data_IF_187980887405
#
_entry.id   IF_187980887405
#
_cell.length_a   1.000
_cell.length_b   1.000
_cell.length_c   1.000
_cell.angle_alpha   90.00
_cell.angle_beta   90.00
_cell.angle_gamma   90.00
#
_symmetry.space_group_name_H-M   'P 1'
#
loop_
_entity.id
_entity.type
_entity.pdbx_description
1 polymer ?
#
# COMPACT_ATOMS: atom_id res chain seq x y z
N UNK A 1 21.65 13.15 33.25
CA UNK A 1 20.56 13.41 33.43
C UNK A 1 19.79 13.02 31.65
N UNK A 2 19.36 12.24 31.75
CA UNK A 2 19.05 11.77 30.21
C UNK A 2 18.35 10.50 30.67
N UNK A 3 17.46 9.93 31.54
CA UNK A 3 16.46 8.94 32.08
C UNK A 3 14.62 8.97 31.11
N UNK A 4 14.75 10.25 31.11
CA UNK A 4 13.23 11.16 30.51
C UNK A 4 12.82 10.72 29.59
N UNK A 5 14.15 11.01 28.53
CA UNK A 5 13.64 10.29 26.81
C UNK A 5 14.74 9.14 26.38
N UNK A 6 14.07 8.11 25.89
CA UNK A 6 14.82 7.10 25.75
C UNK A 6 14.55 7.03 24.28
N UNK A 7 15.39 7.33 23.76
CA UNK A 7 16.13 7.44 22.93
C UNK A 7 16.65 6.82 21.64
N UNK A 8 16.42 5.50 22.24
CA UNK A 8 16.43 3.95 21.69
C UNK A 8 15.03 3.73 21.44
N UNK A 9 14.27 3.64 22.28
CA UNK A 9 13.12 3.51 22.03
C UNK A 9 12.15 4.49 20.92
N UNK A 10 12.77 5.68 20.76
CA UNK A 10 12.18 6.86 19.72
C UNK A 10 12.70 6.47 18.33
N UNK A 11 13.70 6.24 18.15
CA UNK A 11 14.55 5.61 16.99
C UNK A 11 13.67 4.57 16.65
N UNK A 12 13.23 3.23 17.22
CA UNK A 12 12.97 2.44 16.91
C UNK A 12 11.46 2.72 16.58
N UNK A 13 10.50 3.21 17.51
CA UNK A 13 9.01 3.83 16.97
C UNK A 13 9.43 4.63 15.50
N UNK A 14 9.94 5.56 15.61
CA UNK A 14 10.10 6.48 14.12
C UNK A 14 10.74 5.23 12.94
N UNK A 15 11.50 4.44 12.64
CA UNK A 15 11.93 3.43 11.86
C UNK A 15 10.62 2.67 11.91
N UNK A 16 9.79 2.42 12.88
CA UNK A 16 8.68 1.13 12.34
C UNK A 16 7.56 2.04 12.03
N UNK A 17 7.26 3.80 12.56
CA UNK A 17 6.15 4.09 11.82
C UNK A 17 6.43 4.60 10.59
N UNK A 18 7.52 5.26 10.04
CA UNK A 18 7.95 5.64 8.64
C UNK A 18 7.76 4.63 7.87
N UNK A 19 8.28 3.22 8.52
CA UNK A 19 8.00 1.39 7.24
C UNK A 19 6.61 1.67 7.03
N UNK A 20 5.75 1.66 8.09
CA UNK A 20 4.83 0.88 8.20
C UNK A 20 3.78 1.94 7.30
N UNK A 21 3.90 3.07 7.82
CA UNK A 21 3.52 4.52 6.79
C UNK A 21 3.82 4.79 5.33
N UNK A 22 4.94 4.63 5.47
CA UNK A 22 5.67 4.71 3.94
C UNK A 22 5.40 3.08 3.08
N UNK A 23 5.33 2.10 3.57
CA UNK A 23 5.18 1.40 2.75
C UNK A 23 4.10 1.04 1.04
N UNK A 24 2.79 1.29 1.93
CA UNK A 24 1.73 1.73 0.97
C UNK A 24 2.18 2.69 -0.24
N UNK A 25 2.32 3.97 0.20
CA UNK A 25 2.74 4.66 -0.70
C UNK A 25 4.13 4.36 -1.70
N UNK A 26 4.87 3.52 -1.03
CA UNK A 26 5.98 3.11 -1.96
C UNK A 26 5.63 2.19 -2.90
N UNK A 27 5.14 1.31 -2.45
CA UNK A 27 4.45 0.09 -3.40
C UNK A 27 3.86 0.60 -4.30
N UNK A 28 2.86 1.56 -4.48
CA UNK A 28 2.37 2.57 -5.32
C UNK A 28 3.28 3.06 -6.23
N UNK A 29 3.77 3.88 -5.57
CA UNK A 29 5.12 4.63 -6.56
C UNK A 29 6.00 4.02 -7.38
N UNK A 30 6.16 2.65 -6.68
CA UNK A 30 7.15 1.11 -7.45
C UNK A 30 6.40 1.07 -8.86
N UNK A 31 4.61 0.76 -8.28
CA UNK A 31 3.91 0.34 -9.19
C UNK A 31 3.46 1.67 -10.30
N UNK A 32 3.49 2.50 -10.23
CA UNK A 32 3.46 3.60 -11.28
C UNK A 32 4.69 3.83 -12.07
N UNK A 33 6.15 3.62 -11.33
CA UNK A 33 7.38 3.51 -12.19
C UNK A 33 7.33 2.49 -12.86
N UNK A 34 6.98 1.21 -12.34
CA UNK A 34 7.14 -0.24 -13.53
C UNK A 34 5.71 0.13 -14.68
N UNK A 35 5.00 0.93 -14.57
CA UNK A 35 4.18 1.09 -15.38
C UNK A 35 4.70 1.99 -16.53
N UNK A 36 5.11 3.09 -15.89
CA UNK A 36 5.58 3.96 -16.64
C UNK A 36 7.04 3.47 -17.94
N UNK A 37 7.51 2.71 -17.08
CA UNK A 37 8.77 1.53 -18.06
C UNK A 37 8.17 0.61 -19.00
N UNK A 38 6.66 0.19 -18.67
CA UNK A 38 6.03 -0.75 -19.73
C UNK A 38 5.74 -0.18 -20.46
N UNK A 39 5.03 1.46 -20.90
CA UNK A 39 4.38 1.90 -21.68
C UNK A 39 4.95 2.56 -22.64
N UNK A 40 6.40 2.16 -22.26
CA UNK A 40 7.70 2.61 -23.21
C UNK A 40 7.57 4.15 -23.97
N UNK A 41 9.37 4.70 -24.19
CA UNK A 41 9.09 5.87 -24.52
C UNK A 41 8.99 5.85 -26.07
N UNK A 42 8.41 7.53 -26.31
CA UNK A 42 8.51 8.37 -27.57
C UNK A 42 9.77 8.00 -27.80
N UNK A 43 10.17 7.19 -28.55
CA UNK A 43 11.64 7.52 -29.08
C UNK A 43 11.76 9.15 -29.97
N UNK A 44 12.12 9.73 -29.98
CA UNK A 44 12.37 11.31 -31.08
C UNK A 44 12.60 10.87 -32.36
N UNK A 45 12.89 9.83 -32.57
CA UNK A 45 13.08 9.31 -34.09
C UNK A 45 11.65 8.76 -34.51
N UNK A 46 10.35 9.12 -34.17
CA UNK A 46 8.89 8.60 -34.50
C UNK A 46 8.72 7.11 -34.51
N UNK A 47 9.56 6.96 -34.22
CA UNK A 47 9.27 4.93 -33.46
C UNK A 47 8.23 4.84 -32.80
N UNK A 48 7.72 3.40 -33.32
CA UNK A 48 6.15 3.49 -32.34
C UNK A 48 6.48 3.16 -31.03
N UNK A 49 5.93 3.29 -29.88
CA UNK A 49 6.55 2.77 -28.60
C UNK A 49 6.61 1.14 -28.09
N UNK A 50 7.82 1.01 -27.39
CA UNK A 50 8.24 0.06 -27.34
C UNK A 50 7.67 -1.00 -26.14
N UNK A 51 6.26 -1.15 -26.16
CA UNK A 51 5.35 -1.61 -25.10
C UNK A 51 6.07 -2.96 -24.64
N UNK A 52 6.47 -2.90 -23.26
CA UNK A 52 6.52 -4.24 -22.36
C UNK A 52 5.29 -4.45 -21.89
N UNK A 53 4.70 -5.08 -22.45
CA UNK A 53 3.60 -5.96 -21.56
C UNK A 53 3.25 -6.39 -20.69
N UNK A 54 5.19 -7.31 -20.13
CA UNK A 54 4.81 -7.41 -18.78
C UNK A 54 4.77 -7.01 -17.67
N UNK A 55 5.68 -5.70 -18.03
CA UNK A 55 6.15 -4.57 -16.76
C UNK A 55 5.13 -3.98 -16.53
N UNK A 56 3.59 -3.76 -17.76
CA UNK A 56 2.47 -3.11 -17.41
C UNK A 56 1.91 -4.19 -16.15
N UNK A 57 1.85 -5.42 -16.54
CA UNK A 57 1.18 -6.55 -15.83
C UNK A 57 1.29 -6.30 -14.39
N UNK A 58 3.04 -6.45 -14.02
CA UNK A 58 3.16 -6.40 -13.14
C UNK A 58 3.52 -5.32 -12.18
N UNK A 59 3.02 -4.24 -12.59
CA UNK A 59 2.59 -2.78 -12.07
C UNK A 59 0.79 -3.04 -11.82
N UNK A 60 0.23 -3.78 -12.68
CA UNK A 60 -1.45 -3.78 -11.90
C UNK A 60 -1.34 -4.96 -11.02
N UNK A 61 -0.45 -5.77 -10.87
CA UNK A 61 -0.03 -6.33 -9.97
C UNK A 61 -0.11 -6.29 -8.26
N UNK A 62 0.79 -4.86 -8.41
CA UNK A 62 1.45 -4.19 -7.34
C UNK A 62 -0.14 -3.38 -7.01
N UNK A 63 -1.08 -2.70 -7.89
CA UNK A 63 -1.79 -1.84 -7.70
C UNK A 63 -2.78 -3.10 -6.96
N UNK A 64 -3.40 -3.57 -7.28
CA UNK A 64 -4.13 -5.10 -7.23
C UNK A 64 -3.93 -5.20 -5.36
N UNK A 65 -2.62 -5.88 -5.03
CA UNK A 65 -2.25 -5.94 -4.07
C UNK A 65 -2.38 -4.56 -3.12
N UNK A 66 -1.80 -3.75 -3.44
CA UNK A 66 -1.95 -2.02 -2.67
C UNK A 66 -3.81 -1.92 -2.66
N UNK A 67 -4.41 -2.00 -3.45
CA UNK A 67 -5.46 -1.94 -3.01
C UNK A 67 -6.69 -3.17 -1.86
N UNK A 68 -6.17 -4.29 -2.32
CA UNK A 68 -6.42 -5.60 -0.95
C UNK A 68 -6.17 -4.97 0.48
N UNK A 69 -4.81 -5.03 0.18
CA UNK A 69 -4.16 -4.25 1.61
C UNK A 69 -5.37 -3.35 2.28
N UNK A 70 -5.57 -2.16 1.78
CA UNK A 70 -6.16 -1.19 1.93
C UNK A 70 -7.81 -1.54 2.48
N UNK A 71 -8.31 -2.04 1.33
CA UNK A 71 -10.12 -2.99 1.86
C UNK A 71 -9.42 -3.64 3.01
N UNK A 72 -8.71 -4.65 3.19
CA UNK A 72 -8.86 -5.30 4.80
C UNK A 72 -8.29 -4.32 5.62
N UNK A 73 -7.88 -3.44 5.85
CA UNK A 73 -7.43 -2.57 6.66
C UNK A 73 -8.23 -1.58 6.86
N UNK A 74 -9.15 -1.09 5.88
CA UNK A 74 -10.70 -0.73 6.25
C UNK A 74 -11.71 -1.65 6.86
N UNK A 75 -11.51 -2.63 6.49
CA UNK A 75 -12.31 -3.45 6.77
C UNK A 75 -12.61 -4.01 8.62
N UNK A 76 -11.06 -4.09 8.46
CA UNK A 76 -10.38 -4.34 10.37
C UNK A 76 -10.87 -3.30 10.96
N UNK A 77 -10.62 -2.09 10.54
CA UNK A 77 -11.12 -0.87 11.84
C UNK A 77 -12.18 -0.77 11.98
N UNK A 78 -13.36 -0.65 10.33
CA UNK A 78 -14.69 -0.56 10.39
C UNK A 78 -15.49 -2.61 11.05
N UNK A 79 -14.88 -3.23 11.30
CA UNK A 79 -15.73 -4.76 11.57
C UNK A 79 -16.66 -4.59 12.27
N UNK A 80 -16.48 -3.66 13.78
CA UNK A 80 -17.08 -3.37 14.45
C UNK A 80 -18.79 -2.56 14.21
N UNK A 81 -18.19 -1.44 13.35
CA UNK A 81 -19.36 -0.43 12.98
C UNK A 81 -20.24 -0.89 12.18
N UNK A 82 -19.77 -2.33 11.10
CA UNK A 82 -20.29 -2.69 10.13
C UNK A 82 -21.13 -4.02 10.70
N UNK A 83 -20.82 -5.18 11.67
CA UNK A 83 -21.69 -5.27 12.59
C UNK A 83 -22.55 -4.86 13.02
N UNK A 84 -22.59 -3.77 14.09
CA UNK A 84 -23.34 -2.94 14.36
C UNK A 84 -24.81 -2.76 13.65
N UNK A 85 -24.09 -2.16 12.46
CA UNK A 85 -25.36 -1.70 11.46
C UNK A 85 -25.70 -2.58 10.71
N UNK A 86 -25.11 -3.88 9.83
CA UNK A 86 -25.63 -4.93 9.16
C UNK A 86 -26.19 -5.78 9.88
N UNK A 87 -26.08 -6.41 11.30
CA UNK A 87 -26.22 -7.53 11.84
C UNK A 87 -25.49 -8.65 11.52
N UNK A 88 -24.34 -8.18 10.24
CA UNK A 88 -23.39 -9.67 9.94
C UNK A 88 -22.07 -9.66 10.68
N UNK A 89 -21.33 -10.04 11.72
CA UNK A 89 -20.33 -10.69 12.43
C UNK A 89 -19.13 -11.26 11.13
N UNK A 90 -18.73 -9.76 10.46
CA UNK A 90 -17.81 -9.84 9.77
C UNK A 90 -16.25 -9.89 10.08
N UNK A 91 -15.60 -10.86 9.94
CA UNK A 91 -13.75 -11.10 10.10
C UNK A 91 -13.90 -11.10 12.21
N UNK A 92 -14.84 -11.62 12.99
CA UNK A 92 -14.16 -11.95 13.78
C UNK A 92 -14.51 -10.83 14.96
N UNK A 93 -15.70 -9.81 14.72
CA UNK A 93 -16.15 -9.43 15.64
C UNK A 93 -17.14 -10.24 16.45
N UNK A 94 -16.98 -9.47 17.71
CA UNK A 94 -17.79 -10.36 18.92
C UNK A 94 -19.31 -9.64 19.10
N UNK A 95 -20.71 -9.80 18.69
CA UNK A 95 -21.75 -9.18 19.39
C UNK A 95 -21.85 -8.81 20.71
N UNK A 96 -22.01 -7.90 21.21
CA UNK A 96 -22.15 -7.34 22.18
C UNK A 96 -23.72 -7.94 22.80
#
# INVERSE_FOLDING_TARGET
MSDWFNYAATVKILIFSLLAGAALPGLFALGVRLQAAGAGDIRSNGAAPQKNPALTALAWLIYALVLTVIIVGVLYIARDFIAHHTGWAFLGAKPK
#
